data_IF_027511726825
#
_entry.id   IF_027511726825
#
_cell.length_a   1.000
_cell.length_b   1.000
_cell.length_c   1.000
_cell.angle_alpha   90.00
_cell.angle_beta   90.00
_cell.angle_gamma   90.00
#
_symmetry.space_group_name_H-M   'P 1'
#
loop_
_entity.id
_entity.type
_entity.pdbx_description
1 polymer ?
2 non-polymer ?
3 non-polymer ?
4 non-polymer ?
5 non-polymer ?
6 water ?
#
# COMPACT_ATOMS: atom_id res chain seq x y z
N UNK A 8 -9.74 -18.83 13.55
CA UNK A 8 -8.99 -17.62 13.22
C UNK A 8 -7.76 -17.94 12.38
N UNK A 9 -7.86 -17.82 11.06
CA UNK A 9 -6.82 -18.24 10.14
C UNK A 9 -6.29 -17.04 9.37
N UNK A 10 -4.98 -16.95 9.24
CA UNK A 10 -4.31 -15.93 8.45
C UNK A 10 -3.87 -16.53 7.11
N UNK A 11 -4.25 -15.87 6.01
CA UNK A 11 -3.79 -16.30 4.71
C UNK A 11 -2.48 -15.64 4.30
N UNK A 12 -1.79 -16.27 3.33
CA UNK A 12 -0.57 -15.72 2.76
C UNK A 12 -0.50 -16.11 1.29
N UNK A 13 -0.17 -15.14 0.43
CA UNK A 13 0.01 -15.43 -0.99
C UNK A 13 1.38 -14.94 -1.44
N UNK A 14 2.11 -15.80 -2.14
CA UNK A 14 3.41 -15.46 -2.69
C UNK A 14 3.68 -16.38 -3.87
N UNK A 15 4.28 -15.83 -4.92
CA UNK A 15 4.62 -16.61 -6.10
C UNK A 15 5.93 -16.07 -6.65
N UNK A 16 6.92 -16.96 -6.82
CA UNK A 16 8.25 -16.48 -7.22
C UNK A 16 8.26 -15.95 -8.64
N UNK A 17 7.24 -16.28 -9.45
CA UNK A 17 7.20 -15.76 -10.81
C UNK A 17 7.12 -14.24 -10.84
N UNK A 18 6.70 -13.60 -9.76
CA UNK A 18 6.73 -12.15 -9.75
C UNK A 18 8.15 -11.58 -9.69
N UNK A 19 9.18 -12.43 -9.56
CA UNK A 19 10.58 -11.99 -9.57
C UNK A 19 11.11 -11.73 -10.99
N UNK A 20 10.37 -12.14 -12.02
CA UNK A 20 10.86 -12.02 -13.39
C UNK A 20 10.92 -10.56 -13.87
N UNK A 21 10.05 -9.70 -13.36
CA UNK A 21 10.12 -8.27 -13.63
C UNK A 21 11.48 -7.73 -13.19
N UNK A 22 12.20 -7.06 -14.09
CA UNK A 22 13.54 -6.60 -13.74
C UNK A 22 13.97 -5.42 -14.60
N UNK A 23 14.96 -4.69 -14.09
CA UNK A 23 15.57 -3.57 -14.81
C UNK A 23 16.78 -4.11 -15.57
N UNK A 24 16.66 -4.21 -16.89
CA UNK A 24 17.74 -4.81 -17.65
C UNK A 24 18.91 -3.86 -17.89
N UNK A 25 18.76 -2.57 -17.57
CA UNK A 25 19.83 -1.59 -17.69
C UNK A 25 20.45 -1.21 -16.36
N UNK A 26 19.92 -1.67 -15.23
CA UNK A 26 20.54 -1.41 -13.94
C UNK A 26 20.14 -2.56 -13.02
N UNK A 27 21.04 -3.54 -12.87
CA UNK A 27 20.78 -4.70 -12.05
C UNK A 27 20.70 -4.36 -10.57
N UNK A 28 21.16 -3.18 -10.16
CA UNK A 28 21.10 -2.76 -8.77
C UNK A 28 19.98 -1.75 -8.51
N UNK A 29 19.02 -1.62 -9.42
CA UNK A 29 17.86 -0.77 -9.15
C UNK A 29 17.18 -1.24 -7.86
N UNK A 30 16.81 -0.32 -6.97
CA UNK A 30 16.32 -0.73 -5.64
C UNK A 30 15.06 -1.58 -5.67
N UNK A 31 14.20 -1.44 -6.68
CA UNK A 31 12.98 -2.26 -6.77
C UNK A 31 13.37 -3.60 -7.38
N UNK A 32 14.03 -4.41 -6.56
CA UNK A 32 14.73 -5.66 -6.85
C UNK A 32 13.77 -6.85 -6.84
N UNK A 33 13.99 -7.83 -7.73
CA UNK A 33 13.24 -9.08 -7.60
C UNK A 33 13.38 -9.70 -6.22
N UNK A 34 14.52 -9.51 -5.57
CA UNK A 34 14.82 -10.16 -4.30
C UNK A 34 14.10 -9.54 -3.12
N UNK A 35 13.42 -8.40 -3.32
CA UNK A 35 12.54 -7.88 -2.27
C UNK A 35 11.57 -8.96 -1.79
N UNK A 36 10.83 -9.59 -2.69
CA UNK A 36 9.79 -10.51 -2.25
C UNK A 36 10.39 -11.84 -1.78
N UNK A 37 11.46 -12.32 -2.44
CA UNK A 37 12.07 -13.58 -2.04
C UNK A 37 12.69 -13.48 -0.65
N UNK A 38 13.37 -12.37 -0.36
CA UNK A 38 13.92 -12.19 0.97
C UNK A 38 12.82 -12.16 2.03
N UNK A 39 11.71 -11.46 1.75
CA UNK A 39 10.59 -11.44 2.70
C UNK A 39 10.05 -12.85 2.90
N UNK A 40 9.80 -13.55 1.80
CA UNK A 40 9.28 -14.92 1.92
C UNK A 40 10.19 -15.79 2.78
N UNK A 41 11.52 -15.70 2.57
CA UNK A 41 12.45 -16.54 3.34
C UNK A 41 12.40 -16.21 4.83
N UNK A 42 12.31 -14.92 5.18
CA UNK A 42 12.23 -14.56 6.60
C UNK A 42 10.98 -15.14 7.26
N UNK A 43 9.86 -15.15 6.53
CA UNK A 43 8.65 -15.81 7.04
C UNK A 43 8.91 -17.27 7.32
N UNK A 44 9.65 -17.94 6.43
CA UNK A 44 10.00 -19.35 6.66
C UNK A 44 10.87 -19.49 7.91
N UNK A 45 11.91 -18.66 8.01
CA UNK A 45 12.87 -18.76 9.11
C UNK A 45 12.22 -18.53 10.46
N UNK A 46 11.30 -17.56 10.54
CA UNK A 46 10.62 -17.26 11.79
C UNK A 46 9.45 -18.19 12.08
N UNK A 47 9.21 -19.17 11.21
CA UNK A 47 8.11 -20.15 11.36
C UNK A 47 6.75 -19.47 11.27
N UNK A 48 6.64 -18.42 10.46
CA UNK A 48 5.37 -17.74 10.24
C UNK A 48 4.59 -18.35 9.08
N UNK A 49 5.30 -18.73 8.01
CA UNK A 49 4.67 -19.29 6.83
C UNK A 49 3.88 -20.55 7.14
N UNK A 50 4.46 -21.43 7.97
CA UNK A 50 3.79 -22.70 8.28
C UNK A 50 2.48 -22.49 9.04
N UNK A 51 2.36 -21.39 9.79
CA UNK A 51 1.13 -21.11 10.53
C UNK A 51 0.03 -20.52 9.66
N UNK A 52 0.31 -20.16 8.42
CA UNK A 52 -0.67 -19.53 7.54
C UNK A 52 -1.36 -20.54 6.63
N UNK A 53 -2.54 -20.16 6.16
CA UNK A 53 -3.17 -20.86 5.06
C UNK A 53 -2.63 -20.29 3.76
N UNK A 54 -2.15 -21.15 2.87
CA UNK A 54 -1.48 -20.71 1.67
C UNK A 54 -2.51 -20.44 0.58
N UNK A 55 -2.62 -19.18 0.16
CA UNK A 55 -3.58 -18.78 -0.85
C UNK A 55 -2.91 -18.82 -2.21
N UNK A 56 -3.50 -19.49 -3.20
CA UNK A 56 -2.88 -19.54 -4.52
C UNK A 56 -2.93 -18.22 -5.26
N UNK A 57 -1.89 -17.98 -6.06
CA UNK A 57 -1.77 -16.80 -6.91
C UNK A 57 -2.44 -17.04 -8.25
N UNK A 58 -2.84 -15.95 -8.89
CA UNK A 58 -3.46 -16.06 -10.21
C UNK A 58 -3.25 -14.76 -10.97
N UNK A 59 -3.42 -14.84 -12.28
CA UNK A 59 -3.41 -13.64 -13.10
C UNK A 59 -4.73 -12.90 -12.95
N UNK A 60 -4.65 -11.57 -12.81
CA UNK A 60 -5.82 -10.75 -13.08
C UNK A 60 -6.14 -10.82 -14.57
N UNK A 61 -7.43 -10.69 -14.89
CA UNK A 61 -7.87 -10.64 -16.27
C UNK A 61 -7.96 -9.20 -16.76
N UNK A 62 -7.99 -9.04 -18.08
CA UNK A 62 -8.09 -7.70 -18.65
C UNK A 62 -9.36 -6.98 -18.20
N UNK A 63 -10.44 -7.74 -18.02
CA UNK A 63 -11.69 -7.14 -17.55
C UNK A 63 -11.58 -6.70 -16.09
N UNK A 64 -10.80 -7.40 -15.28
CA UNK A 64 -10.62 -6.96 -13.90
C UNK A 64 -9.76 -5.69 -13.84
N UNK A 65 -8.77 -5.58 -14.73
CA UNK A 65 -8.00 -4.32 -14.82
C UNK A 65 -8.90 -3.14 -15.19
N UNK A 66 -9.92 -3.38 -16.02
CA UNK A 66 -10.85 -2.32 -16.41
C UNK A 66 -11.69 -1.82 -15.25
N UNK A 67 -11.63 -2.46 -14.08
CA UNK A 67 -12.29 -1.90 -12.91
C UNK A 67 -11.75 -0.52 -12.54
N UNK A 68 -10.48 -0.28 -12.82
CA UNK A 68 -9.81 0.97 -12.44
C UNK A 68 -9.05 1.64 -13.57
N UNK A 69 -8.63 0.91 -14.61
CA UNK A 69 -7.71 1.43 -15.61
C UNK A 69 -8.36 1.53 -16.98
N UNK A 70 -7.93 2.53 -17.74
CA UNK A 70 -8.45 2.76 -19.07
C UNK A 70 -7.97 1.66 -20.03
N UNK A 71 -8.77 1.47 -21.09
CA UNK A 71 -8.41 0.45 -22.07
C UNK A 71 -7.12 0.82 -22.81
N UNK A 72 -6.82 2.12 -22.93
CA UNK A 72 -5.57 2.52 -23.56
C UNK A 72 -4.37 2.11 -22.72
N UNK A 73 -4.42 2.35 -21.41
CA UNK A 73 -3.30 2.02 -20.54
C UNK A 73 -3.09 0.50 -20.45
N UNK A 74 -4.18 -0.27 -20.42
CA UNK A 74 -4.03 -1.72 -20.43
C UNK A 74 -3.41 -2.18 -21.75
N UNK A 75 -3.87 -1.60 -22.86
CA UNK A 75 -3.37 -2.00 -24.17
C UNK A 75 -1.87 -1.74 -24.31
N UNK A 76 -1.38 -0.64 -23.76
CA UNK A 76 0.02 -0.26 -23.94
C UNK A 76 0.93 -1.17 -23.11
N UNK A 77 0.61 -1.37 -21.83
CA UNK A 77 1.43 -2.23 -20.98
C UNK A 77 1.38 -3.67 -21.48
N UNK A 78 0.21 -4.11 -21.95
CA UNK A 78 0.09 -5.45 -22.52
C UNK A 78 1.03 -5.63 -23.72
N UNK A 79 1.13 -4.61 -24.58
CA UNK A 79 1.95 -4.72 -25.78
C UNK A 79 3.44 -4.84 -25.46
N UNK A 80 3.88 -4.43 -24.26
CA UNK A 80 5.29 -4.48 -23.89
C UNK A 80 5.81 -5.90 -23.71
N UNK A 81 4.92 -6.90 -23.60
CA UNK A 81 5.38 -8.27 -23.48
C UNK A 81 6.17 -8.74 -24.70
N UNK A 82 5.96 -8.10 -25.86
CA UNK A 82 6.56 -8.53 -27.12
C UNK A 82 7.56 -7.54 -27.68
N UNK A 83 8.02 -6.58 -26.86
CA UNK A 83 8.89 -5.53 -27.35
C UNK A 83 10.36 -5.94 -27.24
N UNK A 84 11.15 -5.50 -28.22
CA UNK A 84 12.60 -5.63 -28.16
C UNK A 84 13.14 -4.66 -27.10
N UNK A 85 14.36 -4.89 -26.60
CA UNK A 85 14.88 -4.03 -25.53
C UNK A 85 14.86 -2.54 -25.86
N UNK A 86 15.20 -2.18 -27.10
CA UNK A 86 15.26 -0.77 -27.49
C UNK A 86 13.90 -0.08 -27.34
N UNK A 87 12.82 -0.80 -27.64
CA UNK A 87 11.47 -0.26 -27.47
C UNK A 87 11.04 -0.27 -26.01
N UNK A 88 11.43 -1.30 -25.27
CA UNK A 88 11.16 -1.31 -23.83
C UNK A 88 11.75 -0.08 -23.16
N UNK A 89 12.97 0.32 -23.59
CA UNK A 89 13.59 1.51 -23.02
C UNK A 89 12.82 2.78 -23.40
N UNK A 90 12.43 2.89 -24.68
CA UNK A 90 11.69 4.07 -25.12
C UNK A 90 10.38 4.21 -24.36
N UNK A 91 9.59 3.14 -24.30
CA UNK A 91 8.30 3.16 -23.62
C UNK A 91 8.45 3.51 -22.14
N UNK A 92 9.40 2.87 -21.46
CA UNK A 92 9.61 3.16 -20.05
C UNK A 92 9.95 4.62 -19.79
N UNK A 93 10.68 5.26 -20.70
CA UNK A 93 11.05 6.66 -20.53
C UNK A 93 9.88 7.61 -20.75
N UNK A 94 8.81 7.14 -21.38
CA UNK A 94 7.62 7.95 -21.52
C UNK A 94 6.87 8.13 -20.19
N UNK A 95 7.24 7.39 -19.16
CA UNK A 95 6.61 7.50 -17.85
C UNK A 95 7.59 8.09 -16.84
N UNK A 96 7.04 8.55 -15.72
CA UNK A 96 7.85 9.01 -14.60
C UNK A 96 8.31 7.82 -13.78
N UNK A 97 9.63 7.54 -13.81
CA UNK A 97 10.26 6.52 -12.97
C UNK A 97 9.67 5.13 -13.21
N UNK A 98 9.91 4.61 -14.42
CA UNK A 98 9.41 3.29 -14.80
C UNK A 98 10.49 2.57 -15.62
N UNK A 99 10.78 1.32 -15.27
CA UNK A 99 11.52 0.42 -16.12
C UNK A 99 10.64 -0.77 -16.48
N UNK A 100 10.83 -1.32 -17.69
CA UNK A 100 9.98 -2.38 -18.22
C UNK A 100 10.84 -3.47 -18.84
N UNK A 101 10.44 -4.73 -18.60
CA UNK A 101 10.99 -5.91 -19.26
C UNK A 101 9.83 -6.69 -19.89
N UNK A 102 10.15 -7.79 -20.58
CA UNK A 102 9.10 -8.57 -21.25
C UNK A 102 8.18 -9.27 -20.27
N UNK A 103 8.59 -9.42 -19.02
CA UNK A 103 7.81 -10.09 -17.98
C UNK A 103 6.97 -9.14 -17.14
N UNK A 104 7.15 -7.81 -17.30
CA UNK A 104 6.53 -6.84 -16.40
C UNK A 104 5.01 -6.93 -16.43
N UNK A 105 4.42 -7.06 -17.62
CA UNK A 105 2.96 -7.11 -17.71
C UNK A 105 2.42 -8.32 -16.94
N UNK A 106 3.02 -9.49 -17.17
CA UNK A 106 2.58 -10.70 -16.47
C UNK A 106 2.76 -10.58 -14.96
N UNK A 107 3.85 -9.97 -14.49
CA UNK A 107 4.03 -9.88 -13.05
C UNK A 107 3.02 -8.93 -12.42
N UNK A 108 2.69 -7.83 -13.10
CA UNK A 108 1.69 -6.93 -12.58
C UNK A 108 0.33 -7.62 -12.52
N UNK A 109 0.04 -8.48 -13.51
CA UNK A 109 -1.19 -9.27 -13.46
C UNK A 109 -1.18 -10.18 -12.24
N UNK A 110 -0.05 -10.85 -11.99
CA UNK A 110 0.01 -11.79 -10.89
C UNK A 110 -0.13 -11.09 -9.55
N UNK A 111 0.47 -9.92 -9.42
CA UNK A 111 0.36 -9.17 -8.18
C UNK A 111 -1.11 -8.83 -7.91
N UNK A 112 -1.81 -8.31 -8.93
CA UNK A 112 -3.22 -7.96 -8.75
C UNK A 112 -4.08 -9.19 -8.52
N UNK A 113 -3.89 -10.24 -9.33
CA UNK A 113 -4.70 -11.44 -9.16
C UNK A 113 -4.45 -12.13 -7.83
N UNK A 114 -3.20 -12.13 -7.36
CA UNK A 114 -2.90 -12.67 -6.04
C UNK A 114 -3.71 -11.96 -4.96
N UNK A 115 -3.85 -10.65 -5.09
CA UNK A 115 -4.58 -9.89 -4.09
C UNK A 115 -6.09 -10.11 -4.19
N UNK A 116 -6.61 -10.25 -5.42
CA UNK A 116 -8.03 -10.60 -5.58
C UNK A 116 -8.34 -11.92 -4.86
N UNK A 117 -7.48 -12.93 -5.05
CA UNK A 117 -7.73 -14.22 -4.41
C UNK A 117 -7.68 -14.09 -2.90
N UNK A 118 -6.79 -13.24 -2.37
CA UNK A 118 -6.75 -13.05 -0.92
C UNK A 118 -7.98 -12.30 -0.41
N UNK A 119 -8.44 -11.29 -1.16
CA UNK A 119 -9.66 -10.60 -0.76
C UNK A 119 -10.86 -11.53 -0.80
N UNK A 120 -10.97 -12.35 -1.84
CA UNK A 120 -12.06 -13.31 -1.91
C UNK A 120 -12.02 -14.30 -0.75
N UNK A 121 -10.82 -14.74 -0.38
CA UNK A 121 -10.67 -15.67 0.75
C UNK A 121 -11.13 -15.04 2.06
N UNK A 122 -10.85 -13.75 2.25
CA UNK A 122 -11.30 -13.06 3.45
C UNK A 122 -12.82 -12.87 3.41
N UNK A 123 -13.35 -12.46 2.26
CA UNK A 123 -14.75 -12.08 2.18
C UNK A 123 -15.68 -13.29 2.25
N UNK A 124 -15.20 -14.46 1.83
CA UNK A 124 -16.01 -15.67 1.90
C UNK A 124 -15.78 -16.46 3.19
N UNK A 125 -14.94 -15.96 4.10
CA UNK A 125 -14.75 -16.65 5.38
C UNK A 125 -13.72 -17.77 5.39
N UNK A 126 -12.94 -17.94 4.33
CA UNK A 126 -11.92 -18.98 4.38
C UNK A 126 -10.78 -18.59 5.32
N UNK A 127 -10.51 -17.30 5.46
CA UNK A 127 -9.50 -16.77 6.38
C UNK A 127 -10.05 -15.51 7.03
N UNK A 128 -9.48 -15.16 8.19
CA UNK A 128 -9.83 -13.92 8.89
C UNK A 128 -9.10 -12.72 8.28
N UNK A 129 -7.81 -12.86 8.00
CA UNK A 129 -7.01 -11.81 7.41
C UNK A 129 -5.93 -12.45 6.52
N UNK A 130 -5.08 -11.62 5.89
CA UNK A 130 -4.10 -12.15 4.93
C UNK A 130 -2.97 -11.16 4.64
N UNK A 131 -1.83 -11.71 4.19
CA UNK A 131 -0.66 -10.95 3.73
C UNK A 131 -0.35 -11.32 2.28
N UNK A 132 -0.07 -10.32 1.46
CA UNK A 132 0.31 -10.52 0.06
C UNK A 132 1.71 -9.97 -0.17
N UNK A 133 2.64 -10.86 -0.46
CA UNK A 133 4.04 -10.51 -0.73
C UNK A 133 4.15 -10.42 -2.24
N UNK A 134 3.95 -9.22 -2.80
CA UNK A 134 3.78 -9.07 -4.23
C UNK A 134 4.64 -7.92 -4.74
N UNK A 135 4.95 -7.99 -6.04
CA UNK A 135 5.62 -6.92 -6.76
C UNK A 135 5.30 -7.08 -8.23
N UNK A 136 5.47 -6.02 -9.04
CA UNK A 136 5.84 -4.63 -8.72
C UNK A 136 4.73 -3.95 -7.93
N UNK A 137 5.00 -2.81 -7.25
CA UNK A 137 3.94 -2.15 -6.45
C UNK A 137 2.87 -1.50 -7.32
N UNK A 138 1.89 -0.84 -6.69
CA UNK A 138 0.76 -0.33 -7.45
C UNK A 138 0.25 1.08 -7.15
N UNK A 139 0.56 1.66 -5.99
CA UNK A 139 -0.25 2.79 -5.53
C UNK A 139 0.04 4.10 -6.25
N UNK A 140 1.10 4.17 -7.05
CA UNK A 140 1.35 5.33 -7.91
C UNK A 140 0.69 5.22 -9.26
N UNK A 141 0.23 4.03 -9.66
CA UNK A 141 -0.42 3.88 -10.96
C UNK A 141 -1.80 4.57 -10.95
N UNK A 142 -2.07 5.30 -12.02
CA UNK A 142 -3.32 6.02 -12.18
C UNK A 142 -4.19 5.28 -13.20
N UNK A 143 -5.38 5.82 -13.45
CA UNK A 143 -6.30 5.19 -14.40
C UNK A 143 -5.66 5.07 -15.78
N UNK A 144 -4.97 6.11 -16.23
CA UNK A 144 -4.48 6.18 -17.60
C UNK A 144 -2.96 6.09 -17.73
N UNK A 145 -2.21 5.87 -16.65
CA UNK A 145 -0.75 5.88 -16.79
C UNK A 145 -0.06 5.14 -15.65
N UNK A 146 1.12 4.61 -15.96
CA UNK A 146 2.05 4.02 -15.01
C UNK A 146 2.97 5.09 -14.44
N UNK A 147 3.50 4.82 -13.25
CA UNK A 147 4.32 5.80 -12.55
C UNK A 147 4.98 5.15 -11.34
N UNK A 148 6.18 5.63 -11.02
CA UNK A 148 6.85 5.28 -9.77
C UNK A 148 6.99 3.81 -9.47
N UNK A 149 7.46 3.04 -10.44
CA UNK A 149 7.64 1.58 -10.39
C UNK A 149 6.31 0.82 -10.47
N UNK A 150 5.17 1.50 -10.61
CA UNK A 150 3.84 0.89 -10.55
C UNK A 150 3.20 0.86 -11.94
N UNK A 151 2.61 -0.28 -12.31
CA UNK A 151 1.92 -0.42 -13.60
C UNK A 151 0.40 -0.38 -13.48
N UNK A 152 -0.17 -1.20 -12.60
CA UNK A 152 -1.59 -1.18 -12.31
C UNK A 152 -1.74 -1.02 -10.80
N UNK A 153 -2.83 -0.37 -10.39
CA UNK A 153 -3.02 -0.03 -8.98
C UNK A 153 -3.65 -1.23 -8.28
N UNK A 154 -2.80 -2.04 -7.64
CA UNK A 154 -3.22 -3.30 -7.07
C UNK A 154 -4.22 -3.11 -5.92
N UNK A 155 -3.89 -2.22 -4.97
CA UNK A 155 -4.80 -1.94 -3.86
C UNK A 155 -6.14 -1.40 -4.34
N UNK A 156 -6.12 -0.48 -5.32
CA UNK A 156 -7.37 0.08 -5.85
C UNK A 156 -8.19 -0.97 -6.59
N UNK A 157 -7.52 -1.81 -7.39
CA UNK A 157 -8.22 -2.87 -8.10
C UNK A 157 -8.84 -3.86 -7.15
N UNK A 158 -8.16 -4.14 -6.03
CA UNK A 158 -8.67 -5.09 -5.05
C UNK A 158 -9.92 -4.57 -4.36
N UNK A 159 -9.92 -3.28 -4.01
CA UNK A 159 -11.13 -2.68 -3.44
C UNK A 159 -12.30 -2.79 -4.41
N UNK A 160 -12.10 -2.44 -5.69
CA UNK A 160 -13.18 -2.60 -6.65
C UNK A 160 -13.53 -4.06 -6.89
N UNK A 161 -12.52 -4.95 -6.87
CA UNK A 161 -12.81 -6.38 -7.00
C UNK A 161 -13.66 -6.87 -5.83
N UNK A 162 -13.29 -6.48 -4.61
CA UNK A 162 -14.06 -6.87 -3.43
C UNK A 162 -15.51 -6.44 -3.57
N UNK A 163 -15.74 -5.21 -4.03
CA UNK A 163 -17.11 -4.75 -4.25
C UNK A 163 -17.81 -5.56 -5.34
N UNK A 164 -17.07 -5.96 -6.39
CA UNK A 164 -17.71 -6.68 -7.49
C UNK A 164 -18.21 -8.06 -7.08
N UNK A 165 -17.61 -8.67 -6.06
CA UNK A 165 -18.03 -10.00 -5.62
C UNK A 165 -18.85 -9.94 -4.34
N UNK A 166 -19.26 -8.75 -3.91
CA UNK A 166 -20.12 -8.65 -2.74
C UNK A 166 -21.29 -7.73 -3.06
N UNK A 167 -21.12 -6.43 -2.80
CA UNK A 167 -22.12 -5.45 -3.20
C UNK A 167 -21.39 -4.14 -3.45
N UNK A 168 -21.97 -3.32 -4.34
CA UNK A 168 -21.25 -2.14 -4.80
C UNK A 168 -20.95 -1.18 -3.66
N UNK A 169 -21.79 -1.15 -2.63
CA UNK A 169 -21.61 -0.22 -1.51
C UNK A 169 -20.76 -0.78 -0.38
N UNK A 170 -20.03 -1.87 -0.61
CA UNK A 170 -19.15 -2.42 0.42
C UNK A 170 -18.17 -1.34 0.88
N UNK A 171 -18.08 -1.14 2.19
CA UNK A 171 -17.24 -0.08 2.75
C UNK A 171 -15.82 -0.61 2.92
N UNK A 172 -14.89 -0.10 2.10
CA UNK A 172 -13.49 -0.50 2.12
C UNK A 172 -12.65 0.69 2.60
N UNK A 173 -11.82 0.46 3.61
CA UNK A 173 -10.80 1.41 4.02
C UNK A 173 -9.45 0.98 3.46
N UNK A 174 -8.70 1.93 2.90
CA UNK A 174 -7.35 1.69 2.40
C UNK A 174 -6.42 2.57 3.22
N UNK A 175 -5.54 1.96 4.01
CA UNK A 175 -4.53 2.68 4.77
C UNK A 175 -3.20 2.50 4.05
N UNK A 176 -2.60 3.62 3.66
CA UNK A 176 -1.37 3.65 2.85
C UNK A 176 -0.26 4.19 3.74
N UNK A 177 0.52 3.30 4.35
CA UNK A 177 1.63 3.73 5.20
C UNK A 177 2.97 3.62 4.51
N UNK A 178 2.98 3.34 3.20
CA UNK A 178 4.15 3.58 2.38
C UNK A 178 4.61 5.03 2.54
N UNK A 179 5.93 5.26 2.52
CA UNK A 179 6.42 6.60 2.82
C UNK A 179 6.04 7.60 1.73
N UNK A 180 5.67 7.15 0.55
CA UNK A 180 5.26 8.03 -0.54
C UNK A 180 3.73 8.12 -0.62
N UNK A 181 3.24 9.24 -1.15
CA UNK A 181 1.81 9.41 -1.35
C UNK A 181 1.32 8.51 -2.47
N UNK A 182 0.22 7.79 -2.21
CA UNK A 182 -0.36 6.94 -3.25
C UNK A 182 -1.30 7.72 -4.14
N UNK A 183 -0.70 8.56 -5.00
CA UNK A 183 -1.46 9.48 -5.85
C UNK A 183 -2.52 8.76 -6.67
N UNK A 184 -2.18 7.58 -7.20
CA UNK A 184 -3.15 6.83 -7.99
C UNK A 184 -4.36 6.42 -7.18
N UNK A 185 -4.15 5.99 -5.93
CA UNK A 185 -5.26 5.52 -5.10
C UNK A 185 -6.17 6.68 -4.72
N UNK A 186 -5.60 7.80 -4.29
CA UNK A 186 -6.40 9.01 -4.05
C UNK A 186 -7.25 9.37 -5.25
N UNK A 187 -6.64 9.45 -6.43
CA UNK A 187 -7.37 9.96 -7.58
C UNK A 187 -8.44 8.97 -8.06
N UNK A 188 -8.16 7.67 -8.01
CA UNK A 188 -9.17 6.70 -8.44
C UNK A 188 -10.44 6.81 -7.60
N UNK A 189 -10.30 7.09 -6.30
CA UNK A 189 -11.45 7.12 -5.39
C UNK A 189 -11.83 8.53 -4.94
N UNK A 190 -11.37 9.56 -5.66
CA UNK A 190 -11.47 10.93 -5.15
C UNK A 190 -12.91 11.36 -4.93
N UNK A 191 -13.81 10.92 -5.81
CA UNK A 191 -15.23 11.28 -5.75
C UNK A 191 -16.09 10.19 -5.12
N UNK A 192 -15.48 9.20 -4.49
CA UNK A 192 -16.14 7.99 -4.05
C UNK A 192 -16.22 7.94 -2.53
N UNK A 193 -17.42 7.76 -1.98
CA UNK A 193 -17.58 7.67 -0.54
C UNK A 193 -17.69 6.24 -0.05
N UNK A 194 -17.55 5.27 -0.95
CA UNK A 194 -17.54 3.86 -0.58
C UNK A 194 -16.15 3.34 -0.26
N UNK A 195 -15.09 4.12 -0.54
CA UNK A 195 -13.71 3.72 -0.30
C UNK A 195 -13.00 4.89 0.36
N UNK A 196 -12.70 4.76 1.65
CA UNK A 196 -11.97 5.77 2.41
C UNK A 196 -10.48 5.55 2.22
N UNK A 197 -9.77 6.56 1.70
CA UNK A 197 -8.32 6.50 1.49
C UNK A 197 -7.64 7.35 2.55
N UNK A 198 -6.75 6.74 3.34
CA UNK A 198 -5.95 7.45 4.33
C UNK A 198 -4.49 7.16 4.02
N UNK A 199 -3.71 8.21 3.71
CA UNK A 199 -2.29 8.06 3.42
C UNK A 199 -1.45 8.86 4.42
N UNK A 200 -0.38 8.25 4.92
CA UNK A 200 0.67 8.96 5.61
C UNK A 200 1.91 8.96 4.72
N UNK A 201 2.58 10.11 4.62
CA UNK A 201 3.65 10.18 3.64
C UNK A 201 4.58 11.35 3.96
N UNK A 202 5.83 11.21 3.52
CA UNK A 202 6.77 12.32 3.56
C UNK A 202 6.44 13.30 2.44
N UNK A 203 6.30 14.57 2.79
CA UNK A 203 5.81 15.58 1.84
C UNK A 203 6.83 16.67 1.57
N UNK A 204 7.38 17.29 2.62
CA UNK A 204 8.33 18.41 2.51
C UNK A 204 7.85 19.47 1.51
N UNK A 205 6.65 19.98 1.75
CA UNK A 205 6.07 21.09 0.98
C UNK A 205 5.93 20.75 -0.50
N UNK A 206 5.92 19.47 -0.87
CA UNK A 206 5.77 19.09 -2.24
C UNK A 206 7.06 18.80 -2.98
N UNK A 207 8.16 18.56 -2.26
CA UNK A 207 9.44 18.30 -2.89
C UNK A 207 9.83 16.81 -2.91
N UNK A 208 9.12 15.96 -2.17
CA UNK A 208 9.37 14.53 -2.13
C UNK A 208 8.51 13.83 -3.18
N UNK A 209 9.02 12.74 -3.75
CA UNK A 209 8.27 12.02 -4.76
C UNK A 209 6.89 11.63 -4.21
N UNK A 210 5.81 11.76 -5.00
CA UNK A 210 5.78 12.16 -6.42
C UNK A 210 5.67 13.66 -6.72
N UNK A 211 6.08 14.52 -5.78
CA UNK A 211 6.39 15.93 -6.06
C UNK A 211 5.16 16.75 -6.46
N UNK A 212 4.05 16.53 -5.78
CA UNK A 212 2.83 17.23 -6.15
C UNK A 212 2.11 17.68 -4.89
N UNK A 213 1.46 18.84 -4.99
CA UNK A 213 0.61 19.32 -3.90
C UNK A 213 -0.67 18.50 -3.75
N UNK A 214 -0.93 17.53 -4.64
CA UNK A 214 -2.05 16.61 -4.45
C UNK A 214 -1.96 15.85 -3.15
N UNK A 215 -0.77 15.73 -2.57
CA UNK A 215 -0.54 14.99 -1.33
C UNK A 215 -0.77 15.82 -0.08
N UNK A 216 -1.16 17.10 -0.22
CA UNK A 216 -1.28 17.92 0.97
C UNK A 216 -2.58 17.64 1.72
N UNK A 217 -2.57 18.00 3.01
CA UNK A 217 -3.69 17.72 3.92
C UNK A 217 -4.99 18.34 3.44
N UNK A 218 -4.95 19.39 2.61
CA UNK A 218 -6.19 20.06 2.23
C UNK A 218 -6.91 19.37 1.07
N UNK A 219 -6.37 18.29 0.52
CA UNK A 219 -7.07 17.53 -0.50
C UNK A 219 -7.95 16.50 0.22
N UNK A 220 -9.23 16.83 0.43
CA UNK A 220 -10.09 16.02 1.28
C UNK A 220 -11.09 15.20 0.48
N UNK A 221 -11.02 15.22 -0.86
CA UNK A 221 -12.00 14.56 -1.69
C UNK A 221 -12.87 15.56 -2.44
N UNK A 222 -13.68 15.03 -3.36
CA UNK A 222 -14.47 15.85 -4.27
C UNK A 222 -15.92 15.36 -4.33
N UNK A 223 -16.86 16.28 -4.21
CA UNK A 223 -18.27 15.90 -4.38
C UNK A 223 -18.74 15.01 -3.26
N UNK A 224 -19.40 13.89 -3.63
CA UNK A 224 -19.83 12.93 -2.63
C UNK A 224 -18.68 12.39 -1.81
N UNK A 225 -17.46 12.42 -2.34
CA UNK A 225 -16.30 11.90 -1.63
C UNK A 225 -15.60 12.90 -0.75
N UNK A 226 -16.22 14.06 -0.49
CA UNK A 226 -15.66 15.03 0.42
C UNK A 226 -15.61 14.45 1.83
N UNK A 227 -14.41 14.50 2.45
CA UNK A 227 -14.15 13.86 3.71
C UNK A 227 -13.55 12.46 3.60
N UNK A 228 -13.61 11.84 2.42
CA UNK A 228 -13.25 10.43 2.27
C UNK A 228 -11.85 10.25 1.69
N UNK A 229 -11.02 11.29 1.78
CA UNK A 229 -9.62 11.25 1.38
C UNK A 229 -8.84 11.99 2.45
N UNK A 230 -7.96 11.28 3.14
CA UNK A 230 -7.28 11.83 4.31
C UNK A 230 -5.78 11.74 4.04
N UNK A 231 -5.14 12.88 3.71
CA UNK A 231 -3.69 12.96 3.53
C UNK A 231 -3.05 13.48 4.81
N UNK A 232 -2.07 12.74 5.32
CA UNK A 232 -1.31 13.16 6.50
C UNK A 232 0.13 13.40 6.05
N UNK A 233 0.47 14.63 5.67
CA UNK A 233 1.80 14.93 5.12
C UNK A 233 2.82 15.32 6.19
N UNK A 234 4.02 14.74 6.08
CA UNK A 234 5.11 15.05 6.98
C UNK A 234 6.03 16.08 6.37
N UNK A 235 6.42 17.08 7.16
CA UNK A 235 7.41 18.07 6.78
C UNK A 235 8.47 18.14 7.86
N UNK A 236 9.73 18.35 7.46
CA UNK A 236 10.79 18.60 8.41
C UNK A 236 11.54 17.39 8.92
N UNK A 237 12.09 16.58 8.00
CA UNK A 237 13.05 15.56 8.37
C UNK A 237 12.44 14.27 8.91
N UNK A 238 13.28 13.54 9.64
CA UNK A 238 13.00 12.14 9.96
C UNK A 238 11.85 12.02 10.96
N UNK A 239 10.98 11.03 10.72
CA UNK A 239 9.89 10.66 11.60
C UNK A 239 9.99 9.18 11.94
N UNK A 240 9.35 8.77 13.04
CA UNK A 240 9.43 7.40 13.50
C UNK A 240 8.18 6.92 14.20
N UNK A 241 8.36 5.90 15.05
CA UNK A 241 7.27 5.33 15.85
C UNK A 241 6.43 6.36 16.59
N UNK A 242 7.00 7.36 17.30
CA UNK A 242 6.13 8.29 18.05
C UNK A 242 5.17 9.07 17.16
N UNK A 243 5.64 9.50 16.00
CA UNK A 243 4.80 10.26 15.09
C UNK A 243 3.72 9.39 14.47
N UNK A 244 4.08 8.16 14.08
CA UNK A 244 3.08 7.29 13.47
C UNK A 244 2.06 6.81 14.49
N UNK A 245 2.49 6.57 15.74
CA UNK A 245 1.54 6.19 16.79
C UNK A 245 0.60 7.33 17.14
N UNK A 246 1.11 8.57 17.16
CA UNK A 246 0.26 9.71 17.43
C UNK A 246 -0.73 9.94 16.29
N UNK A 247 -0.29 9.77 15.04
CA UNK A 247 -1.18 9.98 13.92
C UNK A 247 -2.32 8.94 13.93
N UNK A 248 -2.02 7.70 14.27
CA UNK A 248 -3.06 6.68 14.38
C UNK A 248 -4.03 6.99 15.52
N UNK A 249 -3.50 7.53 16.62
CA UNK A 249 -4.35 7.81 17.79
C UNK A 249 -5.29 8.98 17.54
N UNK A 250 -4.81 10.06 16.92
CA UNK A 250 -5.62 11.24 16.74
C UNK A 250 -6.46 11.22 15.47
N UNK A 251 -5.99 10.55 14.41
CA UNK A 251 -6.63 10.65 13.11
C UNK A 251 -7.05 9.30 12.55
N UNK A 252 -6.11 8.37 12.31
CA UNK A 252 -6.42 7.21 11.49
C UNK A 252 -7.55 6.38 12.11
N UNK A 253 -7.40 6.05 13.41
CA UNK A 253 -8.35 5.13 14.05
C UNK A 253 -9.70 5.80 14.37
N UNK A 254 -9.74 7.05 14.83
CA UNK A 254 -11.05 7.69 15.00
C UNK A 254 -11.83 7.83 13.70
N UNK A 255 -11.20 8.29 12.62
CA UNK A 255 -11.91 8.37 11.35
C UNK A 255 -12.34 6.99 10.86
N UNK A 256 -11.45 5.99 10.97
CA UNK A 256 -11.81 4.63 10.55
C UNK A 256 -12.97 4.08 11.38
N UNK A 257 -12.98 4.31 12.69
CA UNK A 257 -14.09 3.81 13.50
C UNK A 257 -15.40 4.43 13.06
N UNK A 258 -15.41 5.74 12.76
CA UNK A 258 -16.63 6.41 12.32
C UNK A 258 -17.05 5.95 10.92
N UNK A 259 -16.07 5.63 10.06
CA UNK A 259 -16.39 5.10 8.73
C UNK A 259 -16.93 3.67 8.81
N UNK A 260 -16.49 2.90 9.81
CA UNK A 260 -16.89 1.52 10.02
C UNK A 260 -16.69 0.64 8.79
N UNK A 261 -15.46 0.48 8.30
CA UNK A 261 -15.25 -0.33 7.10
C UNK A 261 -15.64 -1.78 7.32
N UNK A 262 -16.03 -2.44 6.22
CA UNK A 262 -16.23 -3.88 6.25
C UNK A 262 -15.00 -4.65 5.81
N UNK A 263 -14.07 -4.01 5.08
CA UNK A 263 -12.82 -4.62 4.68
C UNK A 263 -11.72 -3.57 4.78
N UNK A 264 -10.55 -3.96 5.30
CA UNK A 264 -9.40 -3.05 5.44
C UNK A 264 -8.27 -3.57 4.56
N UNK A 265 -7.82 -2.74 3.62
CA UNK A 265 -6.64 -3.01 2.80
C UNK A 265 -5.52 -2.08 3.26
N UNK A 266 -4.34 -2.65 3.49
CA UNK A 266 -3.17 -1.85 3.82
C UNK A 266 -2.27 -1.81 2.58
N UNK A 267 -2.07 -0.61 2.03
CA UNK A 267 -1.03 -0.39 1.04
C UNK A 267 0.27 -0.26 1.83
N UNK A 268 0.92 -1.39 2.04
CA UNK A 268 1.95 -1.52 3.07
C UNK A 268 3.34 -1.50 2.43
N UNK A 269 3.74 -0.30 2.03
CA UNK A 269 5.14 -0.05 1.77
C UNK A 269 5.94 -0.13 3.05
N UNK A 270 7.20 -0.52 2.94
CA UNK A 270 8.05 -0.52 4.14
C UNK A 270 9.26 0.40 3.95
N UNK A 271 9.08 1.46 3.15
CA UNK A 271 10.14 2.42 2.89
C UNK A 271 10.17 3.55 3.92
N UNK A 272 9.24 3.56 4.87
CA UNK A 272 9.42 4.41 6.05
C UNK A 272 10.23 3.72 7.14
N UNK A 273 10.75 2.53 6.87
CA UNK A 273 11.46 1.75 7.87
C UNK A 273 12.88 2.27 8.11
N UNK A 274 13.32 2.13 9.36
CA UNK A 274 14.71 2.33 9.71
C UNK A 274 15.60 1.57 8.73
N UNK A 275 16.54 2.30 8.11
CA UNK A 275 17.49 1.72 7.19
C UNK A 275 17.18 1.93 5.73
N UNK A 276 16.06 2.56 5.38
CA UNK A 276 15.71 2.72 3.98
C UNK A 276 16.20 4.07 3.47
N UNK A 277 17.06 4.11 2.44
CA UNK A 277 17.54 5.40 1.94
C UNK A 277 16.50 6.17 1.15
N UNK A 278 15.49 5.49 0.60
CA UNK A 278 14.50 6.17 -0.22
C UNK A 278 13.45 6.90 0.61
N UNK A 279 13.36 6.58 1.90
CA UNK A 279 12.37 7.20 2.76
C UNK A 279 12.97 8.09 3.82
N UNK A 280 14.11 7.68 4.38
CA UNK A 280 14.79 8.46 5.38
C UNK A 280 14.09 8.56 6.73
N UNK A 281 13.17 7.64 7.02
CA UNK A 281 12.45 7.60 8.30
C UNK A 281 12.97 6.45 9.14
N UNK A 282 12.41 6.29 10.34
CA UNK A 282 12.91 5.22 11.21
C UNK A 282 11.78 4.52 11.97
N UNK A 283 10.68 4.22 11.27
CA UNK A 283 9.68 3.33 11.85
C UNK A 283 10.31 1.95 12.05
N UNK A 284 10.10 1.37 13.24
CA UNK A 284 10.72 0.10 13.64
C UNK A 284 9.79 -1.07 13.34
N UNK A 285 10.33 -2.30 13.29
CA UNK A 285 9.43 -3.46 13.11
C UNK A 285 8.39 -3.55 14.21
N UNK A 286 8.75 -3.18 15.44
CA UNK A 286 7.75 -3.13 16.51
C UNK A 286 6.70 -2.05 16.23
N UNK A 287 7.13 -0.91 15.67
CA UNK A 287 6.18 0.10 15.24
C UNK A 287 5.15 -0.43 14.25
N UNK A 288 5.62 -1.17 13.23
CA UNK A 288 4.68 -1.71 12.25
C UNK A 288 3.76 -2.76 12.87
N UNK A 289 4.27 -3.53 13.83
CA UNK A 289 3.42 -4.46 14.57
C UNK A 289 2.27 -3.73 15.26
N UNK A 290 2.55 -2.59 15.90
CA UNK A 290 1.49 -1.87 16.59
C UNK A 290 0.49 -1.28 15.61
N UNK A 291 0.97 -0.75 14.48
CA UNK A 291 0.04 -0.25 13.46
C UNK A 291 -0.89 -1.35 12.98
N UNK A 292 -0.35 -2.54 12.72
CA UNK A 292 -1.18 -3.66 12.30
C UNK A 292 -2.19 -4.03 13.38
N UNK A 293 -1.74 -4.12 14.64
CA UNK A 293 -2.62 -4.55 15.72
C UNK A 293 -3.78 -3.59 15.93
N UNK A 294 -3.54 -2.28 15.76
CA UNK A 294 -4.65 -1.32 15.82
C UNK A 294 -5.63 -1.53 14.68
N UNK A 295 -5.14 -1.77 13.46
CA UNK A 295 -6.05 -1.94 12.34
C UNK A 295 -6.91 -3.19 12.49
N UNK A 296 -6.42 -4.21 13.21
CA UNK A 296 -7.18 -5.45 13.40
C UNK A 296 -8.42 -5.26 14.26
N UNK A 297 -8.56 -4.14 14.97
CA UNK A 297 -9.78 -3.86 15.71
C UNK A 297 -10.91 -3.39 14.82
N UNK A 298 -10.68 -3.22 13.52
CA UNK A 298 -11.67 -2.76 12.55
C UNK A 298 -12.18 -3.91 11.70
N UNK A 299 -13.37 -3.73 11.13
CA UNK A 299 -13.91 -4.58 10.08
C UNK A 299 -13.96 -6.06 10.47
N UNK A 300 -14.22 -6.34 11.75
CA UNK A 300 -14.27 -7.70 12.27
C UNK A 300 -12.96 -8.44 12.00
N UNK A 301 -11.87 -7.67 11.88
CA UNK A 301 -10.57 -8.24 11.63
C UNK A 301 -10.23 -8.52 10.18
N UNK A 302 -11.11 -8.13 9.25
CA UNK A 302 -10.88 -8.39 7.83
C UNK A 302 -9.80 -7.47 7.28
N UNK A 303 -8.53 -7.85 7.42
CA UNK A 303 -7.42 -7.02 7.02
C UNK A 303 -6.57 -7.77 5.99
N UNK A 304 -6.27 -7.12 4.88
CA UNK A 304 -5.34 -7.64 3.88
C UNK A 304 -4.16 -6.69 3.75
N UNK A 305 -2.95 -7.20 3.98
CA UNK A 305 -1.73 -6.38 3.96
C UNK A 305 -1.03 -6.60 2.62
N UNK A 306 -0.91 -5.53 1.84
CA UNK A 306 -0.40 -5.61 0.47
C UNK A 306 0.95 -4.90 0.39
N UNK A 307 1.99 -5.62 -0.02
CA UNK A 307 3.30 -4.99 -0.16
C UNK A 307 3.27 -3.93 -1.25
N UNK A 308 3.81 -2.76 -0.93
CA UNK A 308 4.08 -1.74 -1.94
C UNK A 308 5.59 -1.54 -2.05
N UNK A 309 6.11 -0.39 -1.61
CA UNK A 309 7.54 -0.13 -1.61
C UNK A 309 8.26 -0.69 -0.39
N UNK A 310 9.48 -0.20 -0.18
CA UNK A 310 10.34 -0.77 0.84
C UNK A 310 11.57 -1.44 0.23
N UNK A 311 12.76 -0.87 0.44
CA UNK A 311 13.91 -1.20 -0.38
C UNK A 311 15.15 -1.66 0.37
N UNK A 312 15.18 -1.58 1.70
CA UNK A 312 16.22 -2.23 2.49
C UNK A 312 15.79 -3.66 2.73
N UNK A 313 16.53 -4.62 2.17
CA UNK A 313 16.06 -6.00 2.14
C UNK A 313 15.87 -6.56 3.55
N UNK A 314 16.79 -6.28 4.47
CA UNK A 314 16.64 -6.76 5.83
C UNK A 314 15.50 -6.05 6.56
N UNK A 315 15.33 -4.75 6.30
CA UNK A 315 14.33 -3.95 7.02
C UNK A 315 12.92 -4.38 6.63
N UNK A 316 12.67 -4.55 5.33
CA UNK A 316 11.33 -4.96 4.89
C UNK A 316 11.02 -6.39 5.31
N UNK A 317 12.04 -7.25 5.44
CA UNK A 317 11.80 -8.63 5.84
C UNK A 317 11.40 -8.71 7.31
N UNK A 318 12.11 -7.99 8.19
CA UNK A 318 11.74 -7.96 9.60
C UNK A 318 10.41 -7.24 9.82
N UNK A 319 10.12 -6.21 9.03
CA UNK A 319 8.94 -5.38 9.29
C UNK A 319 7.67 -6.06 8.83
N UNK A 320 7.69 -6.65 7.64
CA UNK A 320 6.49 -7.35 7.17
C UNK A 320 6.28 -8.65 7.95
N UNK A 321 7.34 -9.30 8.41
CA UNK A 321 7.17 -10.47 9.26
C UNK A 321 6.47 -10.09 10.55
N UNK A 322 6.88 -8.97 11.15
CA UNK A 322 6.21 -8.48 12.36
C UNK A 322 4.71 -8.26 12.12
N UNK A 323 4.33 -7.80 10.93
CA UNK A 323 2.91 -7.59 10.64
C UNK A 323 2.17 -8.93 10.60
N UNK A 324 2.72 -9.90 9.88
CA UNK A 324 2.09 -11.21 9.80
C UNK A 324 1.97 -11.87 11.18
N UNK A 325 2.97 -11.69 12.03
CA UNK A 325 2.90 -12.15 13.41
C UNK A 325 1.69 -11.56 14.15
N UNK A 326 1.42 -10.26 13.94
CA UNK A 326 0.24 -9.66 14.55
C UNK A 326 -1.04 -10.26 14.00
N UNK A 327 -1.15 -10.41 12.67
CA UNK A 327 -2.35 -10.99 12.09
C UNK A 327 -2.62 -12.39 12.65
N UNK A 328 -1.55 -13.17 12.89
CA UNK A 328 -1.65 -14.50 13.45
C UNK A 328 -2.10 -14.50 14.91
N UNK A 329 -2.16 -13.35 15.57
CA UNK A 329 -2.65 -13.27 16.93
C UNK A 329 -1.60 -13.14 18.03
N UNK A 330 -0.32 -13.01 17.67
CA UNK A 330 0.72 -12.87 18.68
C UNK A 330 0.60 -11.53 19.41
N UNK A 331 1.09 -11.51 20.65
CA UNK A 331 1.03 -10.32 21.48
C UNK A 331 1.91 -9.22 20.87
N UNK A 332 1.46 -7.97 20.89
CA UNK A 332 2.27 -6.87 20.30
C UNK A 332 3.56 -6.69 21.06
N UNK A 333 4.68 -6.53 20.35
CA UNK A 333 5.98 -6.41 21.01
C UNK A 333 6.13 -5.08 21.71
N UNK A 334 7.03 -5.07 22.70
CA UNK A 334 7.30 -3.85 23.44
C UNK A 334 8.00 -2.83 22.55
N UNK A 335 7.50 -1.60 22.54
CA UNK A 335 8.12 -0.55 21.74
C UNK A 335 9.35 0.02 22.43
N UNK A 336 10.30 0.49 21.63
CA UNK A 336 11.47 1.19 22.15
C UNK A 336 11.02 2.49 22.81
N UNK A 337 11.99 3.33 23.18
CA UNK A 337 11.62 4.62 23.76
C UNK A 337 10.95 5.48 22.69
N UNK A 338 9.83 6.11 23.05
CA UNK A 338 9.09 6.98 22.15
C UNK A 338 9.46 8.42 22.50
N UNK A 339 10.37 9.00 21.73
CA UNK A 339 10.73 10.40 21.90
C UNK A 339 9.49 11.27 21.72
N UNK A 340 9.45 12.47 22.32
CA UNK A 340 8.26 13.32 22.16
C UNK A 340 8.07 13.72 20.71
N UNK A 341 6.80 13.95 20.34
CA UNK A 341 6.49 14.35 18.98
C UNK A 341 7.32 15.54 18.52
N UNK A 342 7.93 15.41 17.34
CA UNK A 342 8.57 16.56 16.72
C UNK A 342 7.53 17.65 16.51
N UNK A 343 7.91 18.91 16.81
CA UNK A 343 7.00 20.04 16.63
C UNK A 343 6.35 20.00 15.26
N UNK A 344 7.12 19.64 14.22
CA UNK A 344 6.58 19.64 12.86
C UNK A 344 5.52 18.56 12.68
N UNK A 345 5.67 17.44 13.38
CA UNK A 345 4.65 16.39 13.33
C UNK A 345 3.36 16.84 14.01
N UNK A 346 3.48 17.58 15.12
CA UNK A 346 2.30 18.17 15.75
C UNK A 346 1.58 19.10 14.78
N UNK A 347 2.33 19.97 14.09
CA UNK A 347 1.73 20.86 13.10
C UNK A 347 0.96 20.07 12.04
N UNK A 348 1.54 18.97 11.54
CA UNK A 348 0.86 18.20 10.50
C UNK A 348 -0.43 17.58 11.01
N UNK A 349 -0.39 16.98 12.20
CA UNK A 349 -1.58 16.35 12.75
C UNK A 349 -2.66 17.40 12.98
N UNK A 350 -2.25 18.57 13.45
CA UNK A 350 -3.22 19.64 13.68
C UNK A 350 -3.81 20.15 12.37
N UNK A 351 -2.99 20.23 11.31
CA UNK A 351 -3.53 20.67 10.02
C UNK A 351 -4.55 19.66 9.47
N UNK A 352 -4.30 18.36 9.64
CA UNK A 352 -5.26 17.37 9.16
C UNK A 352 -6.53 17.40 10.01
N UNK A 353 -6.38 17.47 11.34
CA UNK A 353 -7.52 17.56 12.24
C UNK A 353 -8.43 18.72 11.89
N UNK A 354 -7.83 19.89 11.65
CA UNK A 354 -8.58 21.09 11.31
C UNK A 354 -9.27 20.93 9.95
N UNK A 355 -8.57 20.33 8.99
CA UNK A 355 -9.16 20.18 7.66
C UNK A 355 -10.28 19.14 7.62
N UNK A 356 -10.31 18.21 8.57
CA UNK A 356 -11.29 17.13 8.53
C UNK A 356 -12.36 17.21 9.62
N UNK A 357 -12.21 18.11 10.58
CA UNK A 357 -13.26 18.48 11.54
C UNK A 357 -14.65 18.58 10.92
N UNK A 358 -14.83 19.19 9.73
CA UNK A 358 -16.19 19.27 9.16
C UNK A 358 -16.81 17.92 8.87
N UNK A 359 -16.02 16.97 8.41
CA UNK A 359 -16.57 15.72 7.88
C UNK A 359 -16.66 14.61 8.91
N UNK A 360 -15.89 14.68 9.99
CA UNK A 360 -15.78 13.57 10.94
C UNK A 360 -16.06 14.10 12.33
N UNK A 361 -17.28 13.84 12.81
CA UNK A 361 -17.71 14.38 14.10
C UNK A 361 -16.91 13.81 15.27
N UNK A 362 -16.29 12.64 15.09
CA UNK A 362 -15.50 12.02 16.15
C UNK A 362 -14.25 12.79 16.50
N UNK A 363 -13.74 13.59 15.56
CA UNK A 363 -12.42 14.19 15.74
C UNK A 363 -12.40 15.13 16.93
N UNK A 364 -11.29 15.11 17.66
CA UNK A 364 -11.10 15.97 18.83
C UNK A 364 -9.73 16.63 18.76
X LIG B 1 14.05 8.62 -7.34
X LIG B 1 15.52 8.26 -7.51
X LIG B 1 8.69 4.46 -5.02
X LIG B 1 9.45 5.48 -5.85
X LIG B 1 10.58 6.07 -5.30
X LIG B 1 11.30 7.00 -6.02
X LIG B 1 10.90 7.32 -7.30
X LIG B 1 11.69 8.36 -8.10
X LIG B 1 9.78 6.74 -7.85
X LIG B 1 9.05 5.81 -7.13
X LIG B 1 9.10 4.26 -3.65
X LIG B 1 13.09 8.01 -8.24
X LIG B 1 8.43 3.32 -2.84
X LIG B 1 13.70 9.38 -6.49
X LIG B 1 7.81 3.80 -5.49
X LIG C 1 7.22 4.22 -1.48
X LIG D 1 1.47 6.63 1.92
X LIG E 1 -12.35 8.34 -1.31
X LIG F 1 -14.93 -1.24 12.16
X LIG F 1 -15.17 -1.51 10.80
X LIG F 1 -15.96 -2.01 12.97
X LIG F 1 -17.18 -1.35 12.76
X LIG G 1 12.12 10.61 -3.69
X LIG G 1 11.44 11.72 -3.19
X LIG G 1 12.00 9.50 -2.67
X LIG G 1 12.75 8.43 -3.14
X LIG H 1 2.93 24.02 2.77
X LIG H 1 4.02 23.15 2.62
X LIG H 1 1.68 23.19 3.02
X LIG H 1 1.45 23.19 4.39
#
# INVERSE_FOLDING_TARGET
>A
SNAGGSSPITGLVYDQRMMLHHNMWDSHHPELPQRISRIFSRHEELRLLSRCHRIPARLATEEELALCHSSKHISIIKSSEHMKPRDLNRLGDEYNSIFISNESYTCALLAAGSCFNSAQAILTGQVRNAVAIVRPPGHHAEKDTACGFCFFNTAALTARYAQSITRESLRVLIVDWDVHHGNGTQHIFEEDDSVLYISLHRYEDGAFFPNSEDANYDKVGLGKGRGYNVNIPWNGGKMGDPEYMAAFHHLVMPIAREFAPELVLVSAGFDAARGDPLGGFQVTPEGYAHLTHQLMSLAAGRVLIILEGGYNLTSISESMSMCTSMLLGDSPPSLDHLTPLKTSATVSINNVLRAHAPFWSSLR
>B hetero
1 YIZ C10 C11 C03 C04 C05 C06 C07 C08 C13 C14 N02 N09 O01 O12 O15
>C hetero
1 ZN ZN
>D hetero
1 K K
>E hetero
1 K K
>F hetero
1 EDO C1 O1 C2 O2
>G hetero
1 EDO C1 O1 C2 O2
>H hetero
1 EDO C1 O1 C2 O2
#
